data_IF_953576910133
#
_entry.id   IF_953576910133
#
_cell.length_a   1.000
_cell.length_b   1.000
_cell.length_c   1.000
_cell.angle_alpha   90.00
_cell.angle_beta   90.00
_cell.angle_gamma   90.00
#
_symmetry.space_group_name_H-M   'P 1'
#
loop_
_entity.id
_entity.type
_entity.pdbx_description
1 polymer ?
#
# COMPACT_ATOMS: atom_id res chain seq x y z
N UNK A 1 14.36 47.51 -15.89
CA UNK A 1 13.86 47.01 -16.58
C UNK A 1 14.05 44.98 -15.70
N UNK A 2 12.45 44.80 -15.61
CA UNK A 2 12.75 43.50 -14.67
C UNK A 2 12.21 42.55 -15.67
N UNK A 3 12.97 40.89 -15.51
CA UNK A 3 13.02 40.23 -16.68
C UNK A 3 11.71 39.49 -15.66
N UNK A 4 10.77 39.57 -16.03
CA UNK A 4 9.26 38.41 -15.88
C UNK A 4 9.97 36.91 -16.84
N UNK A 5 10.35 36.25 -16.15
CA UNK A 5 10.54 34.58 -17.36
C UNK A 5 10.82 33.86 -16.14
N UNK A 6 10.20 33.30 -15.80
CA UNK A 6 10.08 32.35 -14.41
C UNK A 6 8.93 31.59 -13.79
N UNK A 7 8.01 31.89 -14.83
CA UNK A 7 6.94 31.39 -14.27
C UNK A 7 5.58 30.26 -14.81
N UNK A 8 6.56 29.60 -15.86
CA UNK A 8 5.54 28.23 -16.86
C UNK A 8 6.34 27.18 -17.27
N UNK A 9 6.55 26.36 -15.96
CA UNK A 9 7.39 25.32 -16.82
C UNK A 9 6.97 24.08 -15.50
N UNK A 10 5.29 23.69 -15.11
CA UNK A 10 4.71 23.22 -14.01
C UNK A 10 3.84 22.52 -14.28
N UNK A 11 3.53 21.60 -14.84
CA UNK A 11 1.89 21.04 -14.98
C UNK A 11 1.52 20.45 -16.20
N UNK A 12 2.20 20.42 -16.76
CA UNK A 12 1.65 18.73 -17.92
C UNK A 12 1.38 17.66 -17.20
N UNK A 13 0.84 17.03 -16.33
CA UNK A 13 0.34 15.82 -16.15
C UNK A 13 -0.39 15.49 -16.87
N UNK A 14 0.43 14.87 -17.62
CA UNK A 14 -0.97 14.22 -19.25
C UNK A 14 -1.71 13.16 -17.95
N UNK A 15 -3.24 13.52 -17.90
CA UNK A 15 -3.83 12.41 -17.75
C UNK A 15 -3.88 11.46 -18.42
N UNK A 16 -3.35 10.70 -17.71
CA UNK A 16 -3.41 9.17 -18.99
C UNK A 16 -4.89 8.94 -18.02
N UNK A 17 -5.59 8.80 -19.54
CA UNK A 17 -6.85 8.18 -19.54
C UNK A 17 -6.72 6.62 -18.69
N UNK A 18 -7.64 6.59 -17.19
CA UNK A 18 -7.66 5.61 -16.10
C UNK A 18 -8.42 4.38 -16.99
N UNK A 19 -8.97 4.31 -17.76
CA UNK A 19 -9.46 3.36 -18.56
C UNK A 19 -8.56 2.51 -19.38
N UNK A 20 -7.76 3.05 -19.79
CA UNK A 20 -6.68 2.49 -20.85
C UNK A 20 -5.38 1.58 -19.93
N UNK A 21 -5.65 1.69 -18.73
CA UNK A 21 -4.45 0.98 -18.05
C UNK A 21 -4.88 -0.64 -18.07
N UNK A 22 -3.89 -2.10 -18.50
CA UNK A 22 -4.12 -3.20 -17.69
C UNK A 22 -4.86 -3.41 -17.03
N UNK A 23 -5.22 -4.96 -16.54
CA UNK A 23 -5.24 -5.23 -15.38
C UNK A 23 -4.28 -5.52 -14.66
N UNK A 24 -3.15 -6.04 -14.82
CA UNK A 24 -2.02 -6.34 -14.14
C UNK A 24 -1.12 -4.43 -13.94
N UNK A 25 -1.18 -3.84 -14.97
CA UNK A 25 -0.80 -2.62 -14.74
C UNK A 25 -1.46 -1.72 -13.88
N UNK A 26 -2.73 -1.77 -13.80
CA UNK A 26 -3.62 -1.04 -12.30
C UNK A 26 -3.03 -1.70 -11.25
N UNK A 27 -2.49 -2.99 -10.75
CA UNK A 27 -2.60 -3.89 -9.66
C UNK A 27 -1.25 -2.99 -9.69
N UNK A 28 -0.04 -3.12 -10.45
CA UNK A 28 1.22 -2.61 -10.24
C UNK A 28 1.38 -1.28 -9.62
N UNK A 29 0.69 -0.50 -10.11
CA UNK A 29 0.35 1.31 -10.40
C UNK A 29 0.05 0.83 -8.46
N UNK A 30 -1.09 0.35 -8.15
CA UNK A 30 -1.85 0.79 -6.74
C UNK A 30 -0.77 0.04 -5.70
N UNK A 31 0.07 -0.99 -5.76
CA UNK A 31 1.57 -1.33 -4.89
C UNK A 31 1.89 0.27 -5.42
N UNK A 32 2.47 0.59 -6.13
CA UNK A 32 3.58 1.65 -5.94
C UNK A 32 2.90 2.72 -5.37
N UNK A 33 1.65 3.59 -5.36
CA UNK A 33 0.87 4.04 -4.25
C UNK A 33 1.19 3.28 -2.93
N UNK A 34 0.80 2.02 -2.57
CA UNK A 34 0.65 2.00 -1.23
C UNK A 34 2.10 1.67 -0.55
N UNK A 35 3.12 1.16 -1.52
CA UNK A 35 4.64 1.66 -1.10
C UNK A 35 5.18 2.97 -0.77
N UNK A 36 4.82 3.88 -1.50
CA UNK A 36 4.85 5.32 -1.21
C UNK A 36 4.23 5.57 -0.36
N UNK A 37 2.77 5.51 0.14
CA UNK A 37 1.93 6.17 1.25
C UNK A 37 3.07 5.54 2.73
N UNK A 38 2.92 4.07 2.70
CA UNK A 38 4.17 3.65 3.91
C UNK A 38 5.47 4.54 3.80
N UNK A 39 6.30 4.90 3.08
CA UNK A 39 7.51 5.33 2.55
C UNK A 39 7.26 7.02 3.53
N UNK A 40 5.99 7.69 3.00
CA UNK A 40 5.87 9.19 3.71
C UNK A 40 4.98 9.01 5.28
N UNK A 41 4.82 7.80 5.61
CA UNK A 41 4.33 7.58 6.94
C UNK A 41 5.69 7.80 7.57
N UNK A 42 6.88 7.18 6.68
CA UNK A 42 7.86 6.69 8.00
C UNK A 42 8.67 8.28 8.30
N UNK A 43 7.97 9.47 7.51
CA UNK A 43 8.75 10.68 7.00
C UNK A 43 7.26 11.49 8.82
N UNK A 44 6.35 10.79 8.64
CA UNK A 44 5.29 11.83 9.07
C UNK A 44 5.56 11.01 10.28
N UNK A 45 6.05 9.73 11.29
CA UNK A 45 6.09 9.35 12.23
C UNK A 45 7.30 10.40 13.05
N UNK A 46 8.26 10.94 12.62
CA UNK A 46 9.42 11.70 12.68
C UNK A 46 9.19 12.88 12.65
N UNK A 47 8.79 13.79 11.81
CA UNK A 47 8.08 14.60 11.47
C UNK A 47 6.71 15.05 11.42
N UNK A 48 6.34 16.10 11.95
CA UNK A 48 4.53 16.78 11.95
C UNK A 48 4.53 16.89 10.04
N UNK A 49 4.88 16.43 8.90
CA UNK A 49 5.41 17.48 8.06
C UNK A 49 4.08 17.56 7.25
N UNK A 50 3.20 18.43 6.89
CA UNK A 50 2.22 18.58 6.05
C UNK A 50 2.21 17.83 5.19
N UNK A 51 3.07 18.32 4.16
CA UNK A 51 3.38 17.94 2.68
C UNK A 51 3.46 16.54 2.69
N UNK A 52 3.63 15.87 3.46
CA UNK A 52 4.26 14.80 3.48
C UNK A 52 2.21 13.94 3.94
N UNK A 53 2.06 14.13 4.98
CA UNK A 53 0.63 13.92 5.14
C UNK A 53 -0.26 14.17 4.31
N UNK A 54 -0.24 15.03 3.23
CA UNK A 54 -1.49 15.88 2.22
C UNK A 54 -1.18 14.64 1.21
N UNK A 55 0.60 14.35 1.07
CA UNK A 55 0.51 13.48 -0.18
C UNK A 55 -0.02 11.98 0.33
N UNK A 56 -0.21 11.51 1.33
CA UNK A 56 -0.91 10.18 1.79
C UNK A 56 -2.21 10.34 1.80
N UNK A 57 -2.86 11.57 1.91
CA UNK A 57 -4.64 11.37 1.70
C UNK A 57 -4.80 11.57 -0.06
N UNK A 58 -3.36 12.08 -0.82
CA UNK A 58 -3.74 11.98 -2.38
C UNK A 58 -3.70 10.26 -2.56
N UNK A 59 -2.58 9.96 -2.35
CA UNK A 59 -2.25 8.23 -2.44
C UNK A 59 -3.35 7.32 -2.37
N UNK A 60 -4.02 7.80 -1.15
CA UNK A 60 -5.24 7.42 -0.70
C UNK A 60 -6.30 7.32 -1.79
N UNK A 61 -6.89 8.48 -2.05
CA UNK A 61 -7.48 8.82 -2.83
C UNK A 61 -7.62 7.81 -4.61
N UNK A 62 -6.37 7.90 -4.94
CA UNK A 62 -5.86 7.43 -5.96
C UNK A 62 -6.14 6.13 -6.27
N UNK A 63 -5.54 5.28 -4.70
CA UNK A 63 -5.78 3.66 -4.87
C UNK A 63 -7.33 3.01 -4.49
N UNK A 64 -7.79 4.19 -4.00
CA UNK A 64 -9.69 3.65 -3.85
C UNK A 64 -10.72 4.43 -5.42
N UNK A 65 -9.83 4.73 -6.35
CA UNK A 65 -10.21 4.85 -7.79
C UNK A 65 -9.54 4.13 -8.03
N UNK A 66 -8.39 3.03 -7.96
CA UNK A 66 -7.78 2.18 -8.76
C UNK A 66 -8.53 0.66 -8.79
N UNK A 67 -8.69 1.16 -7.26
CA UNK A 67 -9.98 -0.55 -6.61
C UNK A 67 -10.87 -0.38 -7.24
N UNK A 68 -11.40 0.81 -7.71
CA UNK A 68 -13.27 1.21 -7.96
C UNK A 68 -13.31 0.32 -9.53
N UNK A 69 -12.25 0.97 -10.02
CA UNK A 69 -11.61 0.90 -11.42
C UNK A 69 -11.33 -0.95 -11.69
N UNK A 70 -10.45 -1.44 -11.42
CA UNK A 70 -9.83 -2.99 -11.89
C UNK A 70 -11.09 -3.77 -10.88
N UNK A 71 -12.05 -3.34 -9.94
CA UNK A 71 -13.03 -4.07 -9.62
C UNK A 71 -14.11 -4.64 -10.86
N UNK A 72 -14.62 -3.27 -11.14
CA UNK A 72 -15.52 -2.81 -12.29
C UNK A 72 -14.91 -3.70 -13.56
N UNK A 73 -13.61 -3.22 -14.12
CA UNK A 73 -13.10 -4.38 -15.39
C UNK A 73 -13.15 -5.69 -14.89
N UNK A 74 -12.85 -6.33 -13.55
CA UNK A 74 -12.86 -7.62 -13.22
C UNK A 74 -14.01 -8.22 -13.56
N UNK A 75 -15.21 -7.36 -12.98
CA UNK A 75 -17.13 -7.93 -13.48
C UNK A 75 -17.05 -7.85 -14.60
N UNK A 76 -16.24 -7.15 -15.65
CA UNK A 76 -17.06 -7.02 -16.87
C UNK A 76 -15.83 -7.94 -17.71
N UNK A 77 -15.00 -8.47 -17.40
CA UNK A 77 -14.12 -9.51 -18.44
C UNK A 77 -14.42 -10.66 -19.03
N UNK A 78 -15.78 -11.37 -17.62
CA UNK A 78 -16.73 -12.44 -18.41
C UNK A 78 -15.58 -13.82 -18.06
N UNK A 79 -14.85 -13.30 -16.91
CA UNK A 79 -13.50 -14.73 -16.38
C UNK A 79 -14.35 -15.38 -15.28
N UNK A 80 -14.71 -16.53 -15.35
CA UNK A 80 -15.37 -17.44 -14.20
C UNK A 80 -14.67 -18.25 -13.30
N UNK A 81 -14.91 -19.17 -12.58
CA UNK A 81 -14.54 -19.75 -12.21
C UNK A 81 -13.79 -19.53 -10.53
N UNK A 82 -12.40 -20.65 -10.15
CA UNK A 82 -11.94 -20.27 -9.07
C UNK A 82 -10.96 -19.52 -9.26
N UNK A 83 -10.61 -19.00 -10.30
CA UNK A 83 -9.62 -18.10 -10.61
C UNK A 83 -10.12 -16.22 -10.74
N UNK A 84 -11.07 -16.33 -11.19
CA UNK A 84 -11.80 -15.06 -11.01
C UNK A 84 -12.32 -14.78 -9.92
N UNK A 85 -12.59 -15.76 -9.21
CA UNK A 85 -13.09 -15.62 -7.01
C UNK A 85 -11.72 -14.92 -6.84
N UNK A 86 -10.68 -15.74 -7.36
CA UNK A 86 -9.64 -14.93 -6.25
C UNK A 86 -8.93 -13.73 -7.02
N UNK A 87 -8.81 -13.22 -8.69
CA UNK A 87 -8.86 -11.75 -9.01
C UNK A 87 -9.50 -10.87 -8.43
N UNK A 88 -10.50 -11.33 -8.15
CA UNK A 88 -11.89 -10.05 -7.69
C UNK A 88 -11.50 -10.05 -5.90
N UNK A 89 -10.56 -10.43 -5.72
CA UNK A 89 -10.01 -9.78 -4.16
C UNK A 89 -9.06 -9.20 -3.98
N UNK A 90 -8.31 -9.51 -4.94
CA UNK A 90 -7.17 -8.23 -4.55
C UNK A 90 -7.19 -7.17 -4.84
N UNK A 91 -7.98 -6.49 -5.46
CA UNK A 91 -8.30 -4.96 -5.35
C UNK A 91 -8.92 -4.52 -3.86
N UNK A 92 -9.42 -5.52 -3.31
CA UNK A 92 -9.94 -5.29 -1.91
C UNK A 92 -9.33 -5.40 -0.94
N UNK A 93 -8.09 -6.28 -1.07
CA UNK A 93 -7.11 -6.75 -0.47
C UNK A 93 -6.29 -5.48 -0.07
N UNK A 94 -5.70 -5.33 -1.29
CA UNK A 94 -5.10 -3.64 -1.67
C UNK A 94 -5.27 -2.99 -0.93
N UNK A 95 -6.98 -2.19 -1.14
CA UNK A 95 -7.56 -1.15 -0.56
C UNK A 95 -7.58 -1.62 0.97
N UNK A 96 -7.72 -3.02 1.68
CA UNK A 96 -7.41 -3.17 2.92
C UNK A 96 -6.28 -2.67 3.56
N UNK A 97 -5.21 -2.89 2.78
CA UNK A 97 -3.52 -2.47 3.15
C UNK A 97 -3.71 -0.88 3.37
N UNK A 98 -3.92 -0.05 2.38
CA UNK A 98 -4.52 1.49 2.62
C UNK A 98 -4.93 1.70 3.73
N UNK A 99 -6.23 1.11 4.26
CA UNK A 99 -7.11 1.28 5.06
C UNK A 99 -6.49 1.89 6.66
N UNK A 100 -5.33 0.62 6.58
CA UNK A 100 -4.52 0.32 7.68
C UNK A 100 -3.55 1.54 7.90
N UNK A 101 -3.05 1.78 6.35
CA UNK A 101 -1.89 3.32 6.17
C UNK A 101 -2.14 4.16 6.59
N UNK A 102 -3.73 4.66 6.20
CA UNK A 102 -4.61 5.70 6.49
C UNK A 102 -4.67 5.85 7.92
N UNK A 103 -5.25 4.69 8.90
CA UNK A 103 -5.05 4.60 10.07
C UNK A 103 -4.20 5.03 10.62
N UNK A 104 -2.64 4.62 10.24
CA UNK A 104 -1.45 5.22 10.78
C UNK A 104 -1.34 6.51 10.93
N UNK A 105 -1.96 7.11 9.78
CA UNK A 105 -1.48 8.25 9.33
C UNK A 105 -2.83 9.60 10.04
N UNK A 106 -3.61 8.99 10.62
CA UNK A 106 -4.32 9.67 11.73
C UNK A 106 -3.96 9.17 13.28
N UNK A 107 -3.30 8.14 13.54
CA UNK A 107 -2.57 8.17 14.47
C UNK A 107 -1.36 9.32 14.48
N UNK A 108 -0.77 9.76 13.14
CA UNK A 108 0.43 10.53 13.34
C UNK A 108 -0.22 12.23 13.50
N UNK A 109 -1.23 12.71 12.68
CA UNK A 109 -2.45 13.70 13.44
C UNK A 109 -2.33 13.58 14.70
N UNK A 110 -2.91 12.88 15.15
CA UNK A 110 -3.72 13.11 16.54
C UNK A 110 -2.28 13.24 17.46
N UNK A 111 -1.16 12.61 16.93
CA UNK A 111 0.00 12.56 17.63
C UNK A 111 0.84 13.91 17.73
N UNK A 112 0.55 14.09 16.06
CA UNK A 112 0.94 16.06 16.16
C UNK A 112 -0.50 17.17 17.28
N UNK A 113 -1.18 16.97 16.50
CA UNK A 113 -2.23 17.59 17.33
C UNK A 113 -2.12 17.83 18.97
N UNK A 114 -1.99 16.56 19.77
CA UNK A 114 -1.94 16.61 21.05
C UNK A 114 -0.10 16.87 21.34
N UNK A 115 0.58 17.29 20.86
CA UNK A 115 2.31 17.41 21.13
C UNK A 115 2.74 16.15 21.77
N UNK A 116 1.94 15.00 21.19
CA UNK A 116 2.74 13.63 21.66
C UNK A 116 3.74 13.77 21.06
N UNK A 117 4.51 13.25 21.48
CA UNK A 117 6.36 12.46 21.49
C UNK A 117 6.27 11.50 21.55
N UNK A 118 7.21 10.25 20.63
CA UNK A 118 7.46 9.03 20.96
C UNK A 118 9.37 9.61 21.86
N UNK A 119 9.36 8.17 22.38
CA UNK A 119 11.01 8.24 22.62
C UNK A 119 11.49 7.62 21.16
N UNK A 120 12.78 8.30 21.48
CA UNK A 120 14.06 7.49 20.33
C UNK A 120 13.52 6.37 19.96
N UNK A 121 13.54 4.99 20.88
CA UNK A 121 13.22 3.47 20.84
C UNK A 121 11.83 3.18 20.04
N UNK A 122 11.14 3.82 20.26
CA UNK A 122 9.95 3.62 19.99
C UNK A 122 9.73 3.69 18.89
N UNK A 123 10.30 5.05 18.45
CA UNK A 123 10.37 5.61 17.22
C UNK A 123 10.83 5.12 16.04
N UNK A 124 12.34 4.35 16.09
CA UNK A 124 13.32 3.47 15.83
C UNK A 124 12.27 1.86 15.51
N UNK A 125 11.59 1.39 16.63
CA UNK A 125 10.63 0.10 16.36
C UNK A 125 9.74 0.43 15.35
N UNK A 126 9.28 1.85 14.78
CA UNK A 126 7.84 1.92 14.01
C UNK A 126 8.67 2.13 13.12
N UNK A 127 9.68 2.92 12.53
CA UNK A 127 10.67 2.87 11.80
C UNK A 127 10.88 1.38 10.82
N UNK A 128 11.32 0.43 11.71
CA UNK A 128 12.05 -0.51 11.22
C UNK A 128 10.76 -1.76 10.97
N UNK A 129 9.98 -1.10 11.51
CA UNK A 129 8.22 -2.10 10.59
C UNK A 129 7.69 -1.59 9.44
N UNK A 130 8.36 -0.20 9.70
CA UNK A 130 7.44 0.74 8.17
C UNK A 130 8.67 0.33 7.02
N UNK A 131 9.89 0.33 7.09
CA UNK A 131 11.12 -0.40 6.16
C UNK A 131 10.48 -2.07 6.03
N UNK A 132 10.39 -2.86 6.78
CA UNK A 132 9.70 -4.41 6.35
C UNK A 132 8.96 -4.33 5.87
N UNK A 133 7.88 -3.52 5.79
CA UNK A 133 6.58 -3.57 5.29
C UNK A 133 7.03 -3.14 3.46
N UNK A 134 7.23 -2.06 3.56
CA UNK A 134 7.66 -1.39 2.32
C UNK A 134 8.62 -2.49 1.57
N UNK A 135 9.61 -3.34 2.12
CA UNK A 135 10.56 -4.50 1.09
C UNK A 135 9.47 -5.58 1.10
N UNK A 136 8.98 -5.78 1.89
CA UNK A 136 7.91 -6.59 1.86
C UNK A 136 6.61 -6.41 0.19
N UNK A 137 6.61 -5.50 0.64
CA UNK A 137 5.41 -4.56 -0.57
C UNK A 137 6.45 -4.23 -1.52
N UNK A 138 7.12 -4.13 -1.93
CA UNK A 138 8.33 -4.06 -3.21
C UNK A 138 8.01 -5.71 -3.41
N UNK A 139 8.61 -6.75 -2.88
CA UNK A 139 8.60 -8.19 -3.22
C UNK A 139 7.45 -8.40 -3.87
N UNK A 140 6.78 -8.07 -3.21
CA UNK A 140 4.70 -8.78 -3.89
C UNK A 140 5.14 -8.18 -5.14
N UNK A 141 4.93 -6.69 -5.11
CA UNK A 141 5.00 -5.71 -6.52
C UNK A 141 6.12 -6.82 -7.87
N UNK A 142 6.97 -7.15 -7.42
CA UNK A 142 7.98 -8.38 -8.05
C UNK A 142 7.55 -9.26 -8.83
N UNK A 143 6.57 -10.16 -7.24
CA UNK A 143 5.96 -11.34 -7.55
C UNK A 143 4.90 -11.29 -8.39
N UNK A 144 4.06 -9.86 -8.95
CA UNK A 144 2.96 -9.78 -9.59
C UNK A 144 3.37 -9.10 -11.28
N UNK A 145 5.07 -9.37 -11.26
CA UNK A 145 5.65 -8.63 -12.43
C UNK A 145 6.30 -10.39 -13.10
N UNK A 146 6.73 -10.79 -12.47
CA UNK A 146 7.28 -12.81 -12.68
C UNK A 146 6.74 -13.49 -12.42
N UNK A 147 5.81 -13.58 -11.80
CA UNK A 147 4.79 -14.99 -11.12
C UNK A 147 5.90 -15.96 -10.84
N UNK A 148 6.77 -15.37 -9.61
CA UNK A 148 7.47 -16.11 -9.34
C UNK A 148 6.89 -16.54 -7.51
N UNK A 149 6.67 -18.11 -7.75
CA UNK A 149 6.37 -18.44 -6.45
C UNK A 149 7.02 -19.16 -4.95
N UNK A 150 8.23 -18.92 -5.31
CA UNK A 150 9.99 -18.95 -4.54
C UNK A 150 9.45 -17.59 -3.57
N UNK A 151 9.17 -16.82 -4.51
CA UNK A 151 9.41 -14.91 -3.97
C UNK A 151 7.88 -14.98 -3.25
N UNK A 152 6.78 -15.06 -3.45
CA UNK A 152 5.83 -15.22 -3.00
C UNK A 152 6.09 -16.03 -1.68
N UNK A 153 6.37 -17.40 -1.36
CA UNK A 153 6.67 -17.79 -0.36
C UNK A 153 7.63 -17.14 0.98
N UNK A 154 8.48 -16.63 0.22
CA UNK A 154 9.61 -15.81 1.01
C UNK A 154 9.25 -14.90 1.66
N UNK A 155 7.87 -14.05 0.47
CA UNK A 155 7.24 -12.78 1.39
C UNK A 155 6.27 -13.74 2.83
N UNK A 156 5.67 -14.80 2.39
CA UNK A 156 5.24 -15.36 3.66
C UNK A 156 5.81 -15.40 4.86
N UNK A 157 7.14 -15.89 4.96
CA UNK A 157 8.05 -16.60 5.85
C UNK A 157 8.67 -14.63 6.53
N UNK A 158 8.82 -13.56 5.25
CA UNK A 158 9.08 -12.04 6.32
C UNK A 158 7.85 -11.82 6.84
N UNK A 159 6.86 -12.25 6.54
CA UNK A 159 5.52 -11.73 7.54
C UNK A 159 5.18 -12.83 8.57
N UNK A 160 5.69 -13.59 8.89
CA UNK A 160 5.69 -14.46 9.69
C UNK A 160 6.99 -14.12 10.77
N UNK A 161 7.94 -13.49 10.07
CA UNK A 161 9.09 -12.86 11.47
C UNK A 161 8.65 -11.02 11.40
N UNK A 162 7.85 -10.14 11.19
CA UNK A 162 7.35 -9.29 10.99
C UNK A 162 6.64 -9.46 12.14
N UNK A 163 5.95 -10.57 12.21
CA UNK A 163 4.97 -10.85 13.51
C UNK A 163 5.29 -10.80 14.54
N UNK A 164 6.70 -11.25 14.65
CA UNK A 164 7.23 -11.92 15.62
C UNK A 164 8.32 -10.83 16.08
N UNK A 165 8.48 -9.86 14.97
CA UNK A 165 8.98 -8.19 15.78
C UNK A 165 8.25 -7.33 16.39
N UNK A 166 6.88 -7.24 16.29
CA UNK A 166 5.73 -6.55 16.28
C UNK A 166 5.13 -6.84 17.79
N UNK A 167 5.73 -8.54 18.18
CA UNK A 167 5.21 -9.13 19.20
C UNK A 167 6.18 -8.85 20.54
N UNK A 168 7.76 -9.19 19.78
CA UNK A 168 8.84 -8.47 20.95
C UNK A 168 8.60 -7.11 21.30
N UNK A 169 8.21 -6.23 20.20
CA UNK A 169 8.05 -4.94 20.31
C UNK A 169 7.39 -4.51 21.70
N UNK A 170 5.63 -5.18 21.30
CA UNK A 170 4.66 -4.68 22.18
C UNK A 170 5.45 -4.97 23.56
N UNK A 171 5.62 -6.14 23.81
CA UNK A 171 6.23 -7.19 25.04
C UNK A 171 7.59 -6.21 25.51
N UNK A 172 8.28 -5.26 25.04
CA UNK A 172 9.19 -4.38 25.58
C UNK A 172 8.95 -3.05 25.84
N UNK A 173 7.72 -3.00 24.92
CA UNK A 173 7.13 -1.50 25.50
C UNK A 173 6.16 -1.57 26.37
N UNK A 174 5.80 -2.66 27.08
CA UNK A 174 4.97 -2.89 28.34
C UNK A 174 5.76 -3.08 29.41
N UNK A 175 6.84 -3.32 29.40
CA UNK A 175 7.77 -3.40 31.01
C UNK A 175 8.09 -2.15 31.03
N UNK A 176 7.66 -0.91 30.38
CA UNK A 176 8.59 0.34 30.86
C UNK A 176 7.45 0.68 31.89
N UNK A 177 8.29 1.42 32.76
CA UNK A 177 7.56 2.26 33.70
C UNK A 177 6.63 3.64 32.99
N UNK A 178 5.86 3.91 33.36
CA UNK A 178 4.85 5.22 32.78
C UNK A 178 4.64 5.87 33.80
N UNK A 179 5.22 7.25 33.50
CA UNK A 179 4.76 8.57 34.61
C UNK A 179 3.93 9.46 33.81
N UNK A 180 2.73 9.64 34.19
CA UNK A 180 1.91 10.93 33.72
C UNK A 180 1.36 10.69 32.38
N UNK A 181 0.26 11.51 32.31
CA UNK A 181 -0.76 11.23 31.20
C UNK A 181 -0.09 11.25 29.89
N UNK A 182 0.72 12.20 29.30
CA UNK A 182 0.78 11.83 27.77
C UNK A 182 1.59 10.81 27.62
N UNK A 183 2.34 10.13 28.51
CA UNK A 183 3.13 8.86 28.85
C UNK A 183 2.10 7.87 28.57
N UNK A 184 1.06 7.81 28.94
CA UNK A 184 -0.13 6.88 28.38
C UNK A 184 -1.32 7.22 27.09
N UNK A 185 -1.04 8.13 26.67
CA UNK A 185 -1.34 8.92 25.29
C UNK A 185 -0.52 8.39 24.03
N UNK A 186 0.83 8.53 24.32
CA UNK A 186 2.12 8.03 23.51
C UNK A 186 2.02 6.52 23.85
N UNK A 187 1.49 5.92 24.56
CA UNK A 187 1.33 4.11 24.65
C UNK A 187 0.28 3.50 23.86
N UNK A 188 -0.89 4.48 23.62
CA UNK A 188 -2.22 4.07 23.24
C UNK A 188 -2.09 3.96 21.62
N UNK A 189 -1.50 5.59 21.33
CA UNK A 189 -1.09 5.53 19.51
C UNK A 189 -0.23 4.68 19.69
N UNK A 190 1.23 4.36 19.88
CA UNK A 190 2.15 3.49 19.57
C UNK A 190 1.71 2.02 19.40
N UNK A 191 0.64 1.64 20.24
CA UNK A 191 0.24 0.33 20.37
C UNK A 191 -0.99 -0.04 18.94
N UNK A 192 -1.65 1.37 18.90
CA UNK A 192 -2.85 1.52 17.43
C UNK A 192 -1.83 1.04 16.38
N UNK A 193 -0.79 1.89 16.42
CA UNK A 193 0.29 1.70 15.32
C UNK A 193 1.17 0.56 15.19
N UNK A 194 0.92 -0.16 15.76
CA UNK A 194 1.94 -1.48 15.77
C UNK A 194 0.51 -2.29 15.15
N UNK A 195 -0.28 -2.40 15.29
CA UNK A 195 -2.20 -3.46 15.33
C UNK A 195 -2.29 -3.23 13.88
N UNK A 196 -1.89 -1.69 13.40
CA UNK A 196 -2.51 -1.27 11.88
C UNK A 196 -1.57 -1.55 11.33
N UNK A 197 -0.31 -2.09 11.51
CA UNK A 197 1.40 -2.68 10.57
C UNK A 197 0.93 -4.37 10.81
N UNK A 198 0.31 -5.03 11.95
CA UNK A 198 0.11 -6.34 11.93
C UNK A 198 -1.28 -6.61 10.74
N UNK A 199 -1.88 -5.88 11.32
CA UNK A 199 -3.12 -6.19 10.02
C UNK A 199 -2.74 -5.90 8.57
N UNK A 200 -2.11 -4.99 8.30
CA UNK A 200 -1.70 -4.55 7.01
C UNK A 200 -0.56 -5.69 6.41
N UNK A 201 0.03 -6.20 7.42
CA UNK A 201 0.84 -7.36 7.07
C UNK A 201 -0.03 -8.97 6.91
N UNK A 202 -0.87 -8.94 7.64
CA UNK A 202 -1.89 -10.16 7.58
C UNK A 202 -2.83 -10.10 6.00
N UNK A 203 -3.09 -8.95 5.57
CA UNK A 203 -3.20 -8.70 4.04
C UNK A 203 -2.54 -8.83 3.03
N UNK A 204 -1.41 -8.25 3.09
CA UNK A 204 -0.35 -9.13 2.39
C UNK A 204 0.27 -10.40 2.16
N UNK A 205 0.13 -11.39 3.74
CA UNK A 205 -0.15 -12.66 3.67
C UNK A 205 -1.39 -13.12 2.65
N UNK A 206 -2.41 -12.94 3.17
CA UNK A 206 -3.42 -13.20 2.25
C UNK A 206 -3.65 -12.99 0.86
N UNK A 207 -2.97 -11.87 -0.21
CA UNK A 207 -2.37 -11.65 -1.09
C UNK A 207 -1.66 -12.96 -1.53
N UNK A 208 -0.67 -13.05 -0.46
CA UNK A 208 0.46 -14.18 -0.90
C UNK A 208 -0.49 -15.31 -1.85
N UNK A 209 -0.71 -15.26 -0.40
CA UNK A 209 -1.97 -17.01 -0.41
C UNK A 209 -2.95 -16.86 -1.87
N UNK A 210 -3.52 -15.78 -2.33
CA UNK A 210 -4.16 -15.31 -3.27
C UNK A 210 -3.64 -16.03 -4.53
N UNK A 211 -2.32 -15.10 -4.55
CA UNK A 211 -1.44 -15.51 -5.80
C UNK A 211 -0.83 -16.82 -6.15
N UNK A 212 -0.13 -17.66 -4.95
CA UNK A 212 -0.32 -19.41 -5.11
C UNK A 212 -1.69 -19.69 -5.14
N UNK A 213 -2.77 -19.41 -4.96
CA UNK A 213 -3.91 -20.40 -5.31
C UNK A 213 -4.51 -20.10 -7.07
N UNK A 214 -3.81 -19.18 -7.50
CA UNK A 214 -4.19 -18.71 -8.68
C UNK A 214 -2.52 -19.20 -9.97
N UNK A 215 -1.62 -19.36 -8.97
CA UNK A 215 -0.34 -19.53 -9.29
C UNK A 215 0.52 -18.51 -10.58
N UNK A 216 -0.30 -18.76 -11.91
CA UNK A 216 0.01 -17.10 -12.51
C UNK A 216 -0.78 -16.07 -12.63
N UNK A 217 -0.86 -15.37 -12.32
CA UNK A 217 -1.31 -14.07 -12.90
C UNK A 217 -0.61 -14.36 -14.76
N UNK A 218 -1.74 -14.07 -15.75
CA UNK A 218 -1.63 -14.49 -17.12
C UNK A 218 -1.14 -12.94 -17.32
N UNK A 219 -0.26 -12.72 -18.12
CA UNK A 219 0.05 -11.31 -18.41
C UNK A 219 -0.78 -10.92 -19.46
N UNK A 220 -1.77 -10.47 -18.62
CA UNK A 220 -2.89 -9.61 -19.80
C UNK A 220 -2.29 -8.99 -20.69
N UNK A 221 -2.13 -9.00 -21.88
CA UNK A 221 -2.02 -8.74 -23.21
C UNK A 221 -0.63 -9.37 -24.09
N UNK A 222 -1.02 -10.48 -24.97
CA UNK A 222 -0.51 -10.77 -26.03
C UNK A 222 -1.29 -11.06 -27.49
N UNK A 223 -2.63 -10.80 -27.04
CA UNK A 223 -3.31 -11.15 -28.17
C UNK A 223 -5.14 -10.77 -28.07
N UNK A 224 -4.68 -9.16 -28.03
CA UNK A 224 -6.50 -8.13 -28.50
C UNK A 224 -6.49 -7.46 -29.37
N UNK A 225 -4.94 -7.81 -29.86
CA UNK A 225 -4.74 -6.42 -31.51
C UNK A 225 -5.17 -7.24 -32.99
N UNK A 226 -5.57 -8.22 -32.96
CA UNK A 226 -6.33 -8.52 -34.44
C UNK A 226 -7.60 -9.19 -34.43
N UNK A 227 -9.03 -8.12 -34.22
CA UNK A 227 -10.01 -8.57 -34.32
C UNK A 227 -11.05 -7.02 -34.88
N UNK A 228 -10.34 -6.37 -35.82
CA UNK A 228 -11.28 -5.44 -36.66
C UNK A 228 -11.32 -5.89 -37.90
N UNK A 229 -12.25 -6.84 -37.87
CA UNK A 229 -13.36 -7.21 -39.41
C UNK A 229 -13.44 -5.90 -40.05
N UNK A 230 -12.77 -5.10 -41.23
CA UNK A 230 -12.86 -4.76 -41.85
C UNK A 230 -13.67 -5.38 -42.75
N UNK A 231 -15.42 -5.70 -42.41
CA UNK A 231 -16.22 -5.96 -43.58
C UNK A 231 -16.38 -5.10 -44.52
N UNK A 232 -15.91 -4.79 -45.30
CA UNK A 232 -16.19 -4.42 -46.66
C UNK A 232 -17.67 -4.74 -47.59
N UNK A 233 -18.28 -3.75 -47.53
CA UNK A 233 -20.06 -3.87 -48.04
C UNK A 233 -19.55 -3.29 -49.21
N UNK A 234 -19.77 -4.22 -50.48
CA UNK A 234 -19.11 -4.36 -51.96
C UNK A 234 -20.58 -4.93 -52.11
#
# INVERSE_FOLDING_TARGET
MFNDSEGERLQASKSTDPRAVGLDEGFLIMLGHLIETALSLSACLSSADAGQMSRCETLAMEVRELERSLTRRLLASREEGDRFKALIRLPFLLLRIEEKLDYILNCCRLKCKEGISFNGKAEAHLQQLIAILVDMMNNLRDAFSVSDALLVKSIISEGCELSRIIRDFRSAYWCRPRIGPLALQATAIYLDILDAVKSANEDVGNICTTLLEIGTIPAASAKVSERIDTGKFQ
#
